data_IF_830533133913
#
_entry.id   IF_830533133913
#
_cell.length_a   1.000
_cell.length_b   1.000
_cell.length_c   1.000
_cell.angle_alpha   90.00
_cell.angle_beta   90.00
_cell.angle_gamma   90.00
#
_symmetry.space_group_name_H-M   'P 1'
#
loop_
_entity.id
_entity.type
_entity.pdbx_description
1 polymer ?
#
# COMPACT_ATOMS: atom_id res chain seq x y z
N UNK A 1 26.34 2.70 -8.57
CA UNK A 1 24.22 3.04 -8.04
C UNK A 1 24.37 3.75 -8.79
N UNK A 2 24.99 5.58 -8.17
CA UNK A 2 24.61 6.74 -8.95
C UNK A 2 23.97 6.75 -9.96
N UNK A 3 24.98 6.32 -11.00
CA UNK A 3 24.92 6.44 -12.14
C UNK A 3 23.51 5.82 -13.26
N UNK A 4 22.74 4.69 -12.32
CA UNK A 4 22.14 4.24 -13.00
C UNK A 4 20.74 4.92 -12.40
N UNK A 5 20.45 5.52 -10.93
CA UNK A 5 19.14 6.25 -10.87
C UNK A 5 19.66 7.44 -11.95
N UNK A 6 20.28 8.25 -11.64
CA UNK A 6 20.55 9.37 -12.85
C UNK A 6 19.84 8.71 -14.52
N UNK A 7 20.57 7.57 -14.97
CA UNK A 7 19.79 7.54 -16.32
C UNK A 7 18.07 7.09 -15.80
N UNK A 8 17.68 6.42 -14.88
CA UNK A 8 16.45 6.24 -15.01
C UNK A 8 15.55 7.47 -15.08
N UNK A 9 15.95 8.35 -14.27
CA UNK A 9 15.50 9.51 -13.72
C UNK A 9 15.17 10.41 -15.11
N UNK A 10 16.70 10.64 -16.05
CA UNK A 10 16.64 11.61 -17.40
C UNK A 10 15.62 9.96 -18.52
N UNK A 11 15.33 9.20 -18.50
CA UNK A 11 14.53 8.57 -18.91
C UNK A 11 13.04 8.30 -18.91
N UNK A 12 12.65 8.72 -17.15
CA UNK A 12 11.62 9.30 -17.00
C UNK A 12 11.23 10.80 -17.78
N UNK A 13 12.07 11.31 -17.39
CA UNK A 13 12.11 12.82 -17.98
C UNK A 13 11.74 12.91 -19.19
N UNK A 14 12.62 12.34 -19.86
CA UNK A 14 12.44 11.96 -21.37
C UNK A 14 10.81 11.79 -22.17
N UNK A 15 10.35 10.78 -21.32
CA UNK A 15 9.06 10.46 -21.53
C UNK A 15 8.19 11.29 -21.21
N UNK A 16 8.24 12.29 -20.26
CA UNK A 16 7.22 13.07 -19.89
C UNK A 16 7.35 14.10 -21.29
N UNK A 17 8.55 14.61 -21.56
CA UNK A 17 8.36 15.72 -22.48
C UNK A 17 8.06 14.76 -23.88
N UNK A 18 8.12 14.11 -24.21
CA UNK A 18 8.02 13.40 -25.90
C UNK A 18 6.71 12.88 -25.61
N UNK A 19 5.65 12.71 -24.90
CA UNK A 19 4.17 12.58 -24.86
C UNK A 19 3.21 13.63 -24.34
N UNK A 20 3.75 15.36 -24.83
CA UNK A 20 3.30 16.40 -24.57
C UNK A 20 1.95 16.54 -24.06
N UNK A 21 1.93 17.10 -22.54
CA UNK A 21 0.98 17.77 -22.78
C UNK A 21 -0.56 17.45 -21.43
N UNK A 22 -0.71 16.77 -20.97
CA UNK A 22 -1.24 16.43 -20.13
C UNK A 22 -0.45 16.03 -18.69
N UNK A 23 -0.98 16.77 -17.58
CA UNK A 23 -0.21 16.87 -16.33
C UNK A 23 -1.43 16.92 -15.30
N UNK A 24 -1.48 16.03 -14.61
CA UNK A 24 -2.47 16.28 -13.64
C UNK A 24 -1.28 16.20 -11.89
N UNK A 25 -2.28 16.97 -11.44
CA UNK A 25 -1.20 17.23 -9.83
C UNK A 25 -2.46 16.29 -9.12
N UNK A 26 -2.58 14.87 -8.43
CA UNK A 26 -3.77 14.59 -7.48
C UNK A 26 -3.51 14.12 -5.76
N UNK A 27 -4.16 14.47 -5.46
CA UNK A 27 -4.15 14.74 -3.62
C UNK A 27 -5.29 13.26 -3.55
N UNK A 28 -5.05 12.65 -2.50
CA UNK A 28 -5.81 11.70 -2.18
C UNK A 28 -5.63 11.44 -0.51
N UNK A 29 -6.93 11.04 0.16
CA UNK A 29 -7.20 10.34 1.32
C UNK A 29 -7.62 9.06 0.92
N UNK A 30 -7.67 8.03 1.67
CA UNK A 30 -8.53 6.54 1.32
C UNK A 30 -8.20 5.71 3.10
N UNK A 31 -8.70 4.70 2.71
CA UNK A 31 -8.92 3.30 3.70
C UNK A 31 -8.20 2.19 2.67
N UNK A 32 -7.57 1.13 3.36
CA UNK A 32 -7.15 -0.05 3.20
C UNK A 32 -7.48 -1.22 3.98
N UNK A 33 -7.49 -2.19 3.32
CA UNK A 33 -7.70 -3.48 4.22
C UNK A 33 -6.58 -4.26 4.38
N UNK A 34 -5.76 -4.78 4.65
CA UNK A 34 -4.76 -5.79 5.36
C UNK A 34 -4.72 -6.80 5.26
N UNK A 35 -4.48 -7.87 4.41
CA UNK A 35 -4.69 -9.44 4.91
C UNK A 35 -3.39 -9.77 4.66
N UNK A 36 -2.99 -9.90 5.87
CA UNK A 36 -1.49 -10.87 5.61
C UNK A 36 -1.74 -12.29 5.70
N UNK A 37 -1.05 -12.89 4.32
CA UNK A 37 -1.23 -14.19 3.84
C UNK A 37 0.08 -15.03 4.53
N UNK A 38 -0.24 -15.49 5.72
CA UNK A 38 0.66 -16.36 6.52
C UNK A 38 -0.28 -18.03 6.32
N UNK A 39 1.00 -18.56 6.10
CA UNK A 39 0.38 -20.42 6.01
C UNK A 39 0.17 -19.90 7.96
N UNK A 40 -0.94 -20.83 8.16
CA UNK A 40 -1.52 -21.00 9.05
C UNK A 40 -0.85 -22.02 10.21
N UNK A 41 0.06 -20.96 10.91
CA UNK A 41 0.95 -21.42 11.86
C UNK A 41 0.47 -21.84 13.33
N UNK A 42 0.28 -22.99 13.66
CA UNK A 42 -0.21 -23.16 14.93
C UNK A 42 1.51 -23.15 15.63
N UNK A 43 1.03 -21.84 17.28
CA UNK A 43 2.56 -21.36 17.79
C UNK A 43 1.93 -22.30 19.15
N UNK A 44 3.05 -23.16 19.43
CA UNK A 44 3.33 -23.97 20.89
C UNK A 44 4.06 -22.78 21.65
N UNK A 45 3.22 -22.06 22.55
CA UNK A 45 3.32 -21.31 23.71
C UNK A 45 3.48 -21.87 24.90
N UNK A 46 4.31 -22.12 25.46
CA UNK A 46 4.03 -22.92 26.97
C UNK A 46 3.49 -24.47 26.39
N UNK A 47 3.48 -25.04 25.86
CA UNK A 47 3.29 -26.26 25.92
C UNK A 47 1.47 -26.35 25.42
N UNK A 48 1.18 -25.24 24.82
CA UNK A 48 -0.15 -25.01 24.43
C UNK A 48 -0.40 -24.97 22.98
N UNK A 49 -1.43 -25.41 22.19
CA UNK A 49 -1.47 -25.10 21.37
C UNK A 49 -2.02 -24.25 20.50
N UNK A 50 -2.26 -23.03 20.31
CA UNK A 50 -2.74 -21.79 20.11
C UNK A 50 -3.31 -21.90 18.43
N UNK A 51 -4.41 -21.27 18.43
CA UNK A 51 -4.81 -20.55 16.90
C UNK A 51 -4.55 -19.67 16.58
N UNK A 52 -3.60 -18.86 15.89
CA UNK A 52 -3.18 -17.77 15.44
C UNK A 52 -4.31 -17.15 14.43
N UNK A 53 -5.04 -16.66 14.12
CA UNK A 53 -5.55 -15.59 13.46
C UNK A 53 -5.25 -14.45 13.72
N UNK A 54 -4.80 -13.91 12.14
CA UNK A 54 -4.58 -12.24 12.10
C UNK A 54 -5.65 -11.53 11.18
N UNK A 55 -6.13 -10.98 11.97
CA UNK A 55 -7.12 -10.23 10.83
C UNK A 55 -7.08 -8.75 10.84
N UNK A 56 -6.86 -8.48 9.23
CA UNK A 56 -6.96 -7.40 8.88
C UNK A 56 -7.95 -6.01 9.42
N UNK A 57 -7.29 -5.19 9.97
CA UNK A 57 -8.71 -4.25 10.44
C UNK A 57 -8.49 -3.03 9.11
N UNK A 58 -9.94 -2.08 8.90
CA UNK A 58 -9.32 -0.68 7.93
C UNK A 58 -8.29 -0.06 8.94
N UNK A 59 -7.14 0.45 7.68
CA UNK A 59 -6.15 1.58 8.02
C UNK A 59 -6.75 2.76 7.25
N UNK A 60 -5.70 3.52 7.20
CA UNK A 60 -5.69 5.14 6.10
C UNK A 60 -4.90 5.34 5.20
N UNK A 61 -4.88 5.55 4.77
CA UNK A 61 -4.17 6.31 4.04
C UNK A 61 -4.11 7.37 3.26
N UNK A 62 -3.16 8.08 2.82
CA UNK A 62 -3.30 9.51 1.93
C UNK A 62 -1.79 10.07 1.12
N UNK A 63 -1.77 10.36 0.68
CA UNK A 63 -0.97 10.92 -0.49
C UNK A 63 -1.21 11.64 -1.69
N UNK A 64 0.04 11.94 -2.33
CA UNK A 64 -0.17 12.88 -3.63
C UNK A 64 0.83 11.92 -4.89
N UNK A 65 0.20 12.46 -6.06
CA UNK A 65 0.82 11.79 -7.13
C UNK A 65 0.82 13.14 -8.38
N UNK A 66 1.78 12.69 -9.39
CA UNK A 66 1.87 13.84 -10.47
C UNK A 66 1.98 12.44 -11.28
N UNK A 67 0.99 12.87 -12.76
CA UNK A 67 0.84 12.31 -13.60
C UNK A 67 0.93 12.97 -15.15
N UNK A 68 1.72 12.08 -15.76
CA UNK A 68 2.14 12.83 -16.75
C UNK A 68 1.64 11.75 -17.75
N UNK A 69 1.18 12.31 -19.50
CA UNK A 69 0.58 11.77 -19.96
C UNK A 69 -0.70 11.48 -20.64
N UNK A 70 -0.95 11.23 -21.63
CA UNK A 70 -2.91 11.81 -22.10
C UNK A 70 -3.71 10.71 -21.49
N UNK A 71 -3.87 9.84 -22.84
CA UNK A 71 -3.93 8.22 -22.72
C UNK A 71 -3.90 6.86 -22.27
N UNK A 72 -2.37 7.19 -22.20
CA UNK A 72 -1.32 6.37 -21.20
C UNK A 72 -0.70 7.64 -20.66
N UNK A 73 -0.56 7.19 -19.68
CA UNK A 73 0.31 7.83 -18.11
C UNK A 73 1.05 6.94 -17.31
N UNK A 74 2.46 7.80 -16.74
CA UNK A 74 2.64 7.15 -15.71
C UNK A 74 2.59 8.29 -14.80
N UNK A 75 2.18 7.57 -13.70
CA UNK A 75 1.95 8.14 -12.25
C UNK A 75 3.17 8.32 -11.05
N UNK A 76 4.02 8.69 -10.78
CA UNK A 76 5.03 8.20 -9.64
C UNK A 76 4.11 9.63 -8.62
N UNK A 77 4.11 8.58 -7.26
CA UNK A 77 3.62 9.00 -6.01
C UNK A 77 4.35 9.08 -5.02
N UNK A 78 3.86 9.69 -3.77
CA UNK A 78 3.78 9.85 -2.44
C UNK A 78 2.79 9.52 -1.28
N UNK A 79 3.02 8.14 -0.77
CA UNK A 79 1.98 7.97 -0.16
C UNK A 79 2.24 7.78 1.39
N UNK A 80 1.41 7.88 2.08
CA UNK A 80 1.76 7.40 4.02
C UNK A 80 0.50 6.91 3.69
N UNK A 81 0.74 5.62 5.20
CA UNK A 81 -0.01 4.45 4.97
C UNK A 81 -0.22 4.28 6.68
N UNK A 82 -1.06 4.08 7.70
CA UNK A 82 -1.58 3.75 8.61
C UNK A 82 -1.94 2.27 8.41
N UNK A 83 -1.52 1.27 9.03
CA UNK A 83 -2.47 0.21 9.06
C UNK A 83 -2.52 -0.48 10.39
N UNK A 84 -3.78 -1.21 10.93
CA UNK A 84 -3.93 -1.36 12.38
C UNK A 84 -4.37 -2.98 12.04
N UNK A 85 -3.53 -3.62 12.45
CA UNK A 85 -3.61 -4.86 12.79
C UNK A 85 -4.07 -6.06 13.60
N UNK A 86 -5.12 -6.92 14.07
CA UNK A 86 -5.26 -7.22 15.63
C UNK A 86 -4.87 -8.43 15.40
N UNK A 87 -4.22 -8.66 16.04
CA UNK A 87 -3.01 -10.59 16.69
C UNK A 87 -4.36 -11.02 17.60
N UNK A 88 -5.17 -12.06 17.27
CA UNK A 88 -6.57 -12.93 18.22
C UNK A 88 -5.53 -14.15 18.25
N UNK A 89 -5.20 -14.81 19.50
CA UNK A 89 -4.50 -15.65 20.30
C UNK A 89 -5.40 -15.83 20.72
N UNK A 90 -6.22 -17.29 20.51
CA UNK A 90 -7.41 -18.38 21.07
C UNK A 90 -6.67 -19.40 21.69
N UNK A 91 -6.91 -19.31 22.76
CA UNK A 91 -6.07 -20.32 23.82
C UNK A 91 -7.26 -21.32 23.45
N UNK A 92 -6.92 -22.93 23.27
CA UNK A 92 -8.38 -23.77 22.78
C UNK A 92 -8.61 -24.49 23.96
N UNK A 93 -7.83 -24.30 25.17
CA UNK A 93 -8.15 -24.88 26.64
C UNK A 93 -9.17 -24.00 27.28
N UNK A 94 -8.33 -23.03 27.76
CA UNK A 94 -9.16 -21.97 28.24
C UNK A 94 -10.34 -20.96 27.89
N UNK A 95 -10.19 -20.88 26.62
CA UNK A 95 -11.23 -20.15 25.76
C UNK A 95 -10.75 -18.38 25.74
N UNK A 96 -9.74 -18.25 26.51
CA UNK A 96 -9.24 -16.96 26.37
C UNK A 96 -8.42 -16.55 25.10
N UNK A 97 -9.22 -15.18 25.05
CA UNK A 97 -8.82 -14.51 23.61
C UNK A 97 -7.93 -13.08 24.06
N UNK A 98 -6.57 -13.26 24.03
CA UNK A 98 -5.67 -12.22 24.19
C UNK A 98 -5.55 -11.58 22.54
N UNK A 99 -6.28 -10.21 22.67
CA UNK A 99 -6.03 -8.96 21.58
C UNK A 99 -4.86 -8.00 22.06
N UNK A 100 -3.99 -8.32 20.76
CA UNK A 100 -2.74 -7.55 20.21
C UNK A 100 -3.72 -6.44 19.18
N UNK A 101 -3.51 -4.89 19.54
CA UNK A 101 -3.02 -4.09 18.49
C UNK A 101 -2.17 -3.40 18.12
N UNK A 102 -1.62 -3.64 16.81
CA UNK A 102 -0.33 -3.27 16.28
C UNK A 102 -0.75 -2.25 15.05
N UNK A 103 0.20 -0.84 15.63
CA UNK A 103 -0.59 -0.02 14.49
C UNK A 103 0.73 0.00 13.85
N UNK A 104 0.71 0.33 12.24
CA UNK A 104 2.04 0.14 11.08
C UNK A 104 1.83 1.28 10.70
N UNK A 105 2.75 2.31 10.51
CA UNK A 105 3.05 3.60 9.87
C UNK A 105 4.25 3.44 8.67
N UNK A 106 3.58 3.41 7.42
CA UNK A 106 4.54 3.37 6.32
C UNK A 106 4.75 4.04 5.40
N UNK A 107 5.78 5.03 5.21
CA UNK A 107 5.82 5.79 4.22
C UNK A 107 6.38 5.01 2.75
N UNK A 108 5.68 5.53 1.12
CA UNK A 108 5.51 4.73 0.02
C UNK A 108 5.54 5.68 -0.69
N UNK A 109 6.28 5.09 -2.31
CA UNK A 109 6.62 5.36 -3.44
C UNK A 109 6.26 4.99 -4.48
N UNK A 110 4.81 4.80 -4.51
CA UNK A 110 4.18 4.01 -5.75
C UNK A 110 4.54 4.82 -7.15
N UNK A 111 4.84 3.65 -8.08
CA UNK A 111 5.12 4.10 -9.60
C UNK A 111 3.84 3.10 -10.16
N UNK A 112 3.08 4.07 -10.95
CA UNK A 112 1.96 3.22 -12.21
C UNK A 112 2.18 3.74 -12.83
N UNK A 113 1.79 2.70 -13.90
CA UNK A 113 1.14 3.55 -15.37
C UNK A 113 -0.04 2.90 -15.48
N UNK A 114 -0.66 3.67 -16.77
CA UNK A 114 -2.29 3.24 -16.49
C UNK A 114 -2.61 3.72 -17.68
N UNK A 115 -3.29 3.85 -18.12
CA UNK A 115 -4.67 3.88 -19.68
C UNK A 115 -6.22 4.01 -19.70
N UNK A 116 -6.33 5.86 -19.71
CA UNK A 116 -7.59 6.11 -19.59
C UNK A 116 -8.40 5.94 -20.87
N UNK A 117 -9.86 4.99 -20.32
CA UNK A 117 -10.58 4.50 -21.22
C UNK A 117 -11.44 5.72 -22.26
N UNK A 118 -11.13 6.91 -22.33
CA UNK A 118 -11.77 7.92 -23.00
C UNK A 118 -10.21 8.73 -23.18
N UNK A 119 -10.49 9.27 -24.06
CA UNK A 119 -9.33 9.64 -24.36
C UNK A 119 -9.78 11.84 -23.54
N UNK A 120 -8.70 12.10 -22.68
CA UNK A 120 -9.02 13.26 -22.27
C UNK A 120 -9.23 14.72 -23.54
N UNK A 121 -8.27 14.20 -24.37
CA UNK A 121 -8.87 15.40 -25.57
C UNK A 121 -9.50 15.71 -25.92
N UNK A 122 -11.03 14.36 -25.60
CA UNK A 122 -12.14 14.70 -26.25
C UNK A 122 -12.94 14.69 -24.73
N UNK A 123 -12.65 13.97 -23.79
CA UNK A 123 -13.67 14.27 -22.80
C UNK A 123 -12.74 14.53 -21.53
N UNK A 124 -12.76 15.90 -21.04
CA UNK A 124 -11.95 15.58 -19.45
C UNK A 124 -12.50 16.00 -18.35
N UNK A 125 -14.41 15.79 -18.21
CA UNK A 125 -14.92 16.15 -17.08
C UNK A 125 -15.14 14.55 -16.55
N UNK A 126 -15.83 13.84 -17.47
CA UNK A 126 -14.98 12.11 -16.93
C UNK A 126 -14.55 11.24 -17.58
N UNK A 127 -14.19 9.94 -16.39
CA UNK A 127 -12.62 9.45 -16.93
C UNK A 127 -13.21 8.21 -16.80
N UNK A 128 -12.72 7.42 -17.39
CA UNK A 128 -12.77 5.78 -16.73
C UNK A 128 -11.03 5.14 -16.94
N UNK A 129 -10.27 5.03 -15.90
CA UNK A 129 -8.68 4.51 -16.19
C UNK A 129 -8.91 3.13 -15.11
N UNK A 130 -7.61 2.51 -15.92
CA UNK A 130 -7.37 0.65 -15.39
C UNK A 130 -5.32 1.30 -15.16
N UNK A 131 -4.75 0.78 -14.22
CA UNK A 131 -4.00 1.53 -13.22
C UNK A 131 -3.22 -0.07 -13.07
N UNK A 132 -1.28 -0.70 -12.97
CA UNK A 132 -0.99 -1.20 -12.47
C UNK A 132 0.43 -0.45 -12.42
N UNK A 133 1.20 -1.77 -11.42
CA UNK A 133 2.49 -0.75 -10.90
C UNK A 133 3.23 -1.41 -9.95
N UNK A 134 4.63 -0.76 -8.97
CA UNK A 134 5.02 -1.23 -7.88
C UNK A 134 4.82 -0.03 -6.96
N UNK A 135 4.46 -0.63 -5.77
CA UNK A 135 5.05 0.37 -4.73
C UNK A 135 5.87 0.05 -3.69
N UNK A 136 7.34 0.90 -3.51
CA UNK A 136 8.05 0.60 -2.55
C UNK A 136 7.71 1.11 -1.43
N UNK A 137 7.53 0.61 -0.39
CA UNK A 137 7.62 0.82 1.38
C UNK A 137 8.36 0.79 2.12
N UNK A 138 8.33 1.28 2.98
CA UNK A 138 9.17 1.75 4.03
C UNK A 138 8.56 1.80 5.18
N UNK A 139 8.68 0.73 6.57
CA UNK A 139 8.33 0.77 7.60
C UNK A 139 9.04 2.04 9.01
N UNK A 140 8.02 3.08 9.14
CA UNK A 140 8.64 4.33 9.77
C UNK A 140 8.43 4.14 11.24
N UNK A 141 7.23 3.54 12.21
CA UNK A 141 6.80 3.25 13.28
C UNK A 141 5.77 2.33 13.78
N UNK A 142 6.46 1.42 14.41
CA UNK A 142 5.32 0.18 14.69
C UNK A 142 4.95 1.19 16.16
N UNK A 143 3.46 0.64 16.65
CA UNK A 143 2.90 1.47 18.13
C UNK A 143 2.09 0.19 18.06
N UNK A 144 2.65 -0.30 19.74
CA UNK A 144 1.91 -1.13 20.11
C UNK A 144 1.09 -0.81 21.01
N UNK A 145 -0.32 -0.83 21.58
CA UNK A 145 -1.32 -0.69 22.25
C UNK A 145 -1.12 -2.14 23.24
N UNK A 146 -0.52 -2.12 23.96
CA UNK A 146 -0.10 -3.35 24.86
C UNK A 146 -1.06 -3.34 25.82
N UNK A 147 -1.97 -4.17 26.45
CA UNK A 147 -2.82 -4.65 27.14
C UNK A 147 -2.34 -5.72 27.90
N UNK A 148 -1.37 -6.27 27.83
CA UNK A 148 -0.64 -7.56 28.39
C UNK A 148 0.88 -7.58 28.68
N UNK A 149 1.11 -7.69 29.61
CA UNK A 149 2.72 -7.37 30.56
C UNK A 149 3.37 -7.74 30.12
N UNK A 150 3.78 -8.88 28.72
CA UNK A 150 4.38 -9.67 28.31
C UNK A 150 4.32 -10.29 27.06
N UNK A 151 4.76 -9.38 26.08
CA UNK A 151 4.70 -9.59 24.48
C UNK A 151 5.94 -9.13 24.69
N UNK A 152 7.07 -9.91 23.77
CA UNK A 152 8.68 -9.19 23.30
C UNK A 152 8.39 -8.07 22.36
N UNK A 153 8.67 -6.92 22.47
CA UNK A 153 8.42 -5.53 21.70
C UNK A 153 9.84 -5.72 20.21
N UNK A 154 8.26 -6.09 19.42
CA UNK A 154 8.60 -6.27 17.74
C UNK A 154 8.83 -4.87 17.80
N UNK A 155 10.55 -4.45 17.49
CA UNK A 155 11.08 -2.76 16.54
C UNK A 155 10.39 -3.18 15.58
N UNK A 156 10.97 -1.70 15.21
CA UNK A 156 10.78 -1.75 13.68
C UNK A 156 12.46 -1.99 13.11
N UNK A 157 13.31 -2.21 13.15
CA UNK A 157 13.94 -3.09 12.82
C UNK A 157 14.07 -5.11 12.53
N UNK A 158 12.66 -5.03 13.17
CA UNK A 158 12.83 -6.34 12.90
C UNK A 158 12.06 -6.79 10.77
N UNK A 159 11.53 -5.81 10.96
CA UNK A 159 10.78 -5.59 9.48
C UNK A 159 11.79 -5.42 8.43
N UNK A 160 11.50 -5.53 7.19
CA UNK A 160 12.52 -5.58 6.23
C UNK A 160 12.18 -4.19 5.69
N UNK A 161 13.15 -3.23 5.59
CA UNK A 161 13.89 -2.42 5.28
C UNK A 161 12.77 -1.91 3.81
N UNK A 162 13.18 -2.49 3.11
CA UNK A 162 12.15 -2.42 1.61
C UNK A 162 11.13 -3.08 1.22
N UNK A 163 9.84 -2.80 1.59
CA UNK A 163 8.47 -3.92 1.32
C UNK A 163 8.11 -3.42 -0.07
N UNK A 164 8.46 -4.48 -1.04
CA UNK A 164 7.83 -4.23 -2.46
C UNK A 164 6.76 -4.81 -2.69
N UNK A 165 5.58 -3.98 -3.36
CA UNK A 165 4.33 -4.92 -3.74
C UNK A 165 3.98 -4.17 -5.16
N UNK A 166 3.54 -5.17 -5.98
CA UNK A 166 2.85 -4.79 -7.52
C UNK A 166 1.47 -4.51 -6.68
N UNK A 167 0.99 -3.32 -7.59
CA UNK A 167 -0.10 -2.42 -7.57
C UNK A 167 -1.11 -2.69 -9.01
N UNK A 168 -2.61 -2.87 -8.81
CA UNK A 168 -3.08 -2.36 -10.01
C UNK A 168 -4.75 -2.64 -9.55
N UNK A 169 -5.32 -1.85 -10.36
CA UNK A 169 -6.48 -1.43 -10.05
C UNK A 169 -7.45 -0.59 -11.01
N UNK A 170 -8.52 0.31 -10.83
CA UNK A 170 -9.50 0.86 -11.89
C UNK A 170 -9.55 2.28 -11.06
N UNK A 171 -9.66 3.46 -12.00
CA UNK A 171 -9.86 4.69 -11.59
C UNK A 171 -11.14 5.33 -12.19
N UNK A 172 -12.19 6.20 -11.59
CA UNK A 172 -13.25 7.26 -12.21
C UNK A 172 -13.07 8.22 -12.12
N UNK A 173 -12.47 9.19 -12.62
CA UNK A 173 -12.66 10.73 -12.47
C UNK A 173 -13.80 11.33 -13.20
N UNK A 174 -14.10 12.34 -11.99
CA UNK A 174 -15.44 12.84 -12.60
C UNK A 174 -15.04 14.48 -11.80
N UNK A 175 -14.94 15.23 -13.35
CA UNK A 175 -14.97 16.43 -12.99
C UNK A 175 -13.16 17.29 -12.01
N UNK A 176 -12.77 17.49 -11.06
CA UNK A 176 -11.37 17.49 -9.71
C UNK A 176 -12.22 16.45 -9.18
N UNK A 177 -12.76 15.54 -8.91
CA UNK A 177 -12.77 14.41 -7.99
C UNK A 177 -12.36 12.91 -8.92
N UNK A 178 -12.04 12.23 -7.94
CA UNK A 178 -11.73 10.83 -8.13
C UNK A 178 -11.52 9.99 -7.72
N UNK A 179 -12.02 8.83 -7.15
CA UNK A 179 -11.74 7.44 -6.70
C UNK A 179 -11.17 6.34 -7.49
N UNK A 180 -10.40 6.11 -6.62
CA UNK A 180 -9.90 4.62 -7.19
C UNK A 180 -9.99 3.79 -6.09
N UNK A 181 -10.68 2.28 -6.38
CA UNK A 181 -10.40 0.83 -6.16
C UNK A 181 -9.07 0.58 -6.65
N UNK A 182 -8.28 -0.41 -5.96
CA UNK A 182 -6.83 -0.87 -6.32
C UNK A 182 -6.92 -2.44 -5.07
N UNK A 183 -5.45 -3.11 -5.41
CA UNK A 183 -5.17 -3.85 -4.73
C UNK A 183 -3.75 -4.47 -5.13
N UNK A 184 -3.28 -4.45 -3.62
CA UNK A 184 -1.65 -4.60 -3.44
C UNK A 184 -1.73 -5.62 -3.43
N UNK A 185 -0.84 -6.36 -3.61
CA UNK A 185 0.20 -7.73 -4.00
C UNK A 185 1.08 -7.66 -3.19
N UNK A 186 2.07 -8.16 -1.89
CA UNK A 186 3.17 -8.22 -1.80
C UNK A 186 4.21 -9.19 -2.44
N UNK A 187 5.26 -8.14 -3.00
CA UNK A 187 6.40 -9.60 -3.41
C UNK A 187 7.34 -9.69 -2.53
N UNK A 188 7.66 -9.26 -1.53
CA UNK A 188 8.42 -9.04 -0.36
C UNK A 188 7.80 -9.57 0.85
N UNK A 189 8.72 -10.52 1.83
CA UNK A 189 8.46 -10.30 3.18
C UNK A 189 8.10 -9.30 3.90
N UNK A 190 7.53 -9.10 4.64
CA UNK A 190 7.13 -7.68 5.86
C UNK A 190 7.90 -7.76 6.91
N UNK A 191 8.43 -9.55 7.03
CA UNK A 191 9.57 -9.95 7.91
C UNK A 191 10.70 -10.26 7.78
N UNK A 192 12.03 -10.00 8.14
CA UNK A 192 12.99 -10.59 8.47
C UNK A 192 13.91 -11.60 8.53
N UNK A 193 12.86 -12.43 9.67
CA UNK A 193 12.84 -13.42 10.92
C UNK A 193 11.50 -14.32 10.55
N UNK A 194 12.17 -15.35 10.13
CA UNK A 194 11.00 -16.86 10.25
C UNK A 194 10.02 -17.23 9.53
N UNK A 195 8.91 -16.73 9.37
CA UNK A 195 8.01 -16.58 8.70
C UNK A 195 7.65 -15.63 7.38
N UNK A 196 7.74 -16.24 6.50
CA UNK A 196 7.41 -15.28 5.06
C UNK A 196 6.56 -14.57 4.71
N UNK A 197 5.41 -13.87 5.99
CA UNK A 197 4.17 -13.44 5.58
C UNK A 197 4.69 -11.85 4.81
N UNK A 198 3.71 -12.29 3.61
CA UNK A 198 3.58 -11.66 2.62
C UNK A 198 2.23 -10.64 2.75
N UNK A 199 2.38 -9.41 2.71
CA UNK A 199 1.37 -8.31 2.72
C UNK A 199 0.41 -7.95 1.97
N UNK A 200 -1.27 -8.16 1.43
CA UNK A 200 -1.31 -7.99 0.57
C UNK A 200 -3.04 -7.25 0.87
N UNK A 201 -3.26 -5.94 0.17
CA UNK A 201 -4.41 -5.34 0.93
C UNK A 201 -5.08 -4.90 -0.19
N UNK A 202 -6.21 -4.83 -0.11
CA UNK A 202 -7.66 -3.81 -0.47
C UNK A 202 -7.45 -2.49 -0.86
N UNK A 203 -7.44 -1.69 -1.19
CA UNK A 203 -7.67 -0.10 -0.87
C UNK A 203 -8.53 0.84 -1.81
N UNK A 204 -9.23 1.66 -1.19
CA UNK A 204 -10.05 2.69 -1.85
C UNK A 204 -9.72 4.23 -1.52
N UNK A 205 -9.46 4.53 -2.52
CA UNK A 205 -9.36 6.47 -2.23
C UNK A 205 -9.81 7.16 -2.83
N UNK A 206 -10.10 8.31 -2.65
CA UNK A 206 -11.29 9.50 -3.20
C UNK A 206 -9.75 10.80 -2.87
N UNK A 207 -10.09 11.48 -4.02
CA UNK A 207 -9.28 12.47 -3.90
C UNK A 207 -9.34 14.01 -4.89
N UNK A 208 -8.67 14.65 -4.81
CA UNK A 208 -8.58 15.80 -6.16
C UNK A 208 -7.93 15.57 -7.17
N UNK A 209 -8.31 15.88 -8.91
CA UNK A 209 -7.27 15.90 -9.79
C UNK A 209 -7.76 17.06 -10.14
N UNK A 210 -6.17 18.11 -10.33
CA UNK A 210 -5.68 19.47 -10.94
C UNK A 210 -5.25 19.09 -12.46
N UNK A 211 -6.06 19.05 -13.46
CA UNK A 211 -5.43 19.16 -14.80
C UNK A 211 -5.20 20.47 -15.06
N UNK A 212 -3.59 19.94 -16.07
CA UNK A 212 -3.11 21.52 -16.69
C UNK A 212 -2.56 21.10 -18.03
#
# INVERSE_FOLDING_TARGET
MKKISLTLFAIVLAFATSYGQHFDIRAYGGFNVLQLTSDEGTSLIDGVIHDRKVSGRPGAQFGAALTFGSRFYVQPGFQYTIITSEVINENTVTKDVLKDEATINTISVPLKVGFRLINPEVENLFNARIFGGFDGSHVRSVDHSNKSNKTDDIEADDFTNLIVSADFGMGLDIFIFYVDLGYQLGLTPVYTGGDQAKANAFYSNIGLRLSF
#
